data_IF_072708523883
#
_entry.id   IF_072708523883
#
_cell.length_a   1.000
_cell.length_b   1.000
_cell.length_c   1.000
_cell.angle_alpha   90.00
_cell.angle_beta   90.00
_cell.angle_gamma   90.00
#
_symmetry.space_group_name_H-M   'P 1'
#
loop_
_entity.id
_entity.type
_entity.pdbx_description
1 polymer ?
#
# COMPACT_ATOMS: atom_id res chain seq x y z
N UNK A 1 -7.57 -9.51 -21.08
CA UNK A 1 -7.07 -9.67 -19.61
C UNK A 1 -8.03 -10.12 -18.86
N UNK A 2 -7.26 -11.25 -17.51
CA UNK A 2 -8.62 -11.94 -16.98
C UNK A 2 -8.16 -11.19 -15.87
N UNK A 3 -9.56 -11.48 -14.86
CA UNK A 3 -9.50 -10.16 -13.47
C UNK A 3 -8.34 -10.67 -12.80
N UNK A 4 -7.75 -12.06 -12.60
CA UNK A 4 -6.88 -12.62 -11.84
C UNK A 4 -5.62 -11.82 -12.32
N UNK A 5 -5.07 -11.15 -13.65
CA UNK A 5 -3.81 -10.77 -14.00
C UNK A 5 -4.23 -9.35 -14.03
N UNK A 6 -5.39 -8.83 -13.59
CA UNK A 6 -5.51 -7.18 -13.37
C UNK A 6 -5.21 -7.03 -11.87
N UNK A 7 -5.91 -7.61 -10.82
CA UNK A 7 -5.53 -7.89 -9.41
C UNK A 7 -3.70 -7.90 -9.19
N UNK A 8 -3.38 -9.33 -9.78
CA UNK A 8 -1.60 -9.16 -9.84
C UNK A 8 -0.94 -8.10 -10.12
N UNK A 9 -1.48 -7.66 -11.28
CA UNK A 9 -0.76 -6.45 -12.00
C UNK A 9 -0.86 -5.13 -10.88
N UNK A 10 -1.99 -5.00 -10.29
CA UNK A 10 -2.08 -3.78 -9.67
C UNK A 10 -1.56 -4.17 -8.38
N UNK A 11 -1.87 -5.11 -7.93
CA UNK A 11 -0.95 -5.72 -6.53
C UNK A 11 0.57 -5.73 -6.90
N UNK A 12 1.14 -5.96 -7.73
CA UNK A 12 2.55 -5.73 -8.34
C UNK A 12 2.78 -4.73 -8.16
N UNK A 13 2.39 -3.62 -8.79
CA UNK A 13 2.50 -2.03 -9.03
C UNK A 13 2.41 -1.65 -7.76
N UNK A 14 1.99 -1.84 -6.95
CA UNK A 14 1.17 -1.01 -5.69
C UNK A 14 2.37 -1.46 -4.87
N UNK A 15 2.93 -2.56 -4.62
CA UNK A 15 4.22 -3.15 -3.63
C UNK A 15 5.68 -2.28 -4.49
N UNK A 16 5.82 -2.07 -5.85
CA UNK A 16 6.71 -1.16 -5.95
C UNK A 16 6.46 0.40 -5.19
N UNK A 17 5.11 1.03 -4.96
CA UNK A 17 4.72 1.99 -5.34
C UNK A 17 5.22 2.39 -3.50
N UNK A 18 4.63 1.56 -2.47
CA UNK A 18 5.26 1.67 -1.48
C UNK A 18 6.50 1.60 -1.15
N UNK A 19 7.18 0.65 -1.74
CA UNK A 19 8.62 0.27 -1.41
C UNK A 19 9.70 1.52 -1.97
N UNK A 20 9.29 2.35 -3.03
CA UNK A 20 10.01 3.75 -3.64
C UNK A 20 9.37 5.39 -3.10
N UNK A 21 7.59 4.88 -3.13
CA UNK A 21 7.07 5.53 -2.50
C UNK A 21 7.46 6.03 -0.83
N UNK A 22 7.16 5.39 -0.29
CA UNK A 22 7.50 5.40 1.24
C UNK A 22 8.95 6.31 1.08
N UNK A 23 9.51 5.82 0.47
CA UNK A 23 11.98 6.28 0.66
C UNK A 23 11.34 7.88 -0.14
N UNK A 24 11.04 7.66 -1.21
CA UNK A 24 11.02 9.17 -2.25
C UNK A 24 10.49 10.45 -1.08
N UNK A 25 9.19 10.28 -0.61
CA UNK A 25 8.74 11.07 0.73
C UNK A 25 9.54 11.44 1.65
N UNK A 26 10.22 10.55 2.17
CA UNK A 26 12.01 10.50 2.76
C UNK A 26 12.76 11.79 2.02
N UNK A 27 12.96 11.46 1.01
CA UNK A 27 14.05 12.41 0.22
C UNK A 27 13.88 14.06 -0.12
N UNK A 28 12.88 13.92 0.01
CA UNK A 28 12.25 15.25 -0.33
C UNK A 28 12.16 16.33 0.84
N UNK A 29 12.92 15.78 2.07
CA UNK A 29 12.90 16.62 3.16
C UNK A 29 11.78 17.47 3.35
N UNK A 30 10.44 16.83 3.45
CA UNK A 30 9.15 17.18 4.08
C UNK A 30 9.11 17.50 5.40
N UNK A 31 8.23 18.28 6.38
CA UNK A 31 8.24 17.85 7.67
C UNK A 31 7.45 16.70 7.97
N UNK A 32 8.18 16.65 9.24
CA UNK A 32 7.64 14.78 9.85
C UNK A 32 5.89 14.98 9.36
N UNK A 33 5.08 15.54 10.12
CA UNK A 33 4.04 15.54 10.01
C UNK A 33 3.41 15.11 8.27
N UNK A 34 3.79 16.17 7.32
CA UNK A 34 3.89 15.87 6.15
C UNK A 34 3.94 14.77 5.72
N UNK A 35 5.41 13.95 5.63
CA UNK A 35 6.21 12.90 5.43
C UNK A 35 5.24 11.55 6.27
N UNK A 36 4.78 11.93 7.17
CA UNK A 36 3.81 10.31 7.82
C UNK A 36 2.66 10.11 7.38
N UNK A 37 1.86 11.68 7.07
CA UNK A 37 0.41 11.46 6.31
C UNK A 37 1.00 11.18 4.70
N UNK A 38 2.00 11.33 4.05
CA UNK A 38 2.06 11.02 2.51
C UNK A 38 2.37 9.35 2.39
N UNK A 39 3.29 8.95 3.45
CA UNK A 39 3.41 7.58 3.40
C UNK A 39 2.12 6.63 3.78
N UNK A 40 1.39 7.14 4.60
CA UNK A 40 -0.20 6.60 5.09
C UNK A 40 -1.11 6.62 3.96
N UNK A 41 -0.71 7.66 3.59
CA UNK A 41 -1.66 7.85 1.89
C UNK A 41 -1.05 6.97 1.06
N UNK A 42 0.07 6.74 0.75
CA UNK A 42 0.63 5.97 -0.44
C UNK A 42 0.20 4.05 0.00
N UNK A 43 0.12 3.98 1.13
CA UNK A 43 0.19 2.58 1.88
C UNK A 43 -1.54 2.06 1.70
N UNK A 44 -2.45 3.23 1.93
CA UNK A 44 -3.79 2.80 2.78
C UNK A 44 -4.70 3.20 1.40
N UNK A 45 -3.93 4.08 0.36
CA UNK A 45 -5.20 4.49 -0.54
C UNK A 45 -5.39 3.15 -1.83
N UNK A 46 -3.84 2.40 -1.69
CA UNK A 46 -4.00 1.95 -3.27
C UNK A 46 -4.88 0.52 -2.90
N UNK A 47 -4.62 0.04 -1.78
CA UNK A 47 -5.24 -0.89 -1.43
C UNK A 47 -6.68 -1.12 -1.07
N UNK A 48 -7.04 0.28 -0.36
CA UNK A 48 -8.42 0.37 -0.54
C UNK A 48 -9.24 0.60 -1.98
N UNK A 49 -8.72 1.13 -2.86
CA UNK A 49 -8.89 1.38 -4.00
C UNK A 49 -9.50 -0.19 -4.42
N UNK A 50 -8.41 -1.13 -4.25
CA UNK A 50 -8.69 -2.23 -4.78
C UNK A 50 -9.71 -3.35 -4.11
N UNK A 51 -9.98 -2.91 -2.78
CA UNK A 51 -10.69 -3.65 -1.99
C UNK A 51 -12.72 -2.93 -2.43
N UNK A 52 -12.40 -1.65 -2.84
CA UNK A 52 -13.71 -1.19 -3.11
C UNK A 52 -13.94 -2.08 -4.97
N UNK A 53 -13.15 -1.93 -5.94
CA UNK A 53 -13.26 -2.52 -6.89
C UNK A 53 -13.29 -4.09 -6.75
N UNK A 54 -13.26 -4.82 -5.68
CA UNK A 54 -13.31 -6.36 -5.85
C UNK A 54 -14.77 -6.62 -5.58
N UNK A 55 -15.34 -5.51 -4.17
CA UNK A 55 -16.41 -5.31 -4.13
C UNK A 55 -17.62 -5.15 -5.25
N UNK A 56 -17.13 -4.50 -6.05
CA UNK A 56 -18.29 -4.10 -6.76
C UNK A 56 -17.93 -5.37 -8.16
N UNK A 57 -17.40 -6.10 -7.81
CA UNK A 57 -17.45 -7.47 -8.77
C UNK A 57 -18.66 -8.54 -8.40
N UNK A 58 -18.73 -8.20 -6.24
CA UNK A 58 -20.37 -8.89 -6.49
C UNK A 58 -19.76 -10.33 -6.00
N UNK A 59 -18.71 -11.20 -6.35
CA UNK A 59 -18.37 -12.74 -6.51
C UNK A 59 -17.45 -12.96 -5.08
N UNK A 60 -18.58 -13.86 -4.32
CA UNK A 60 -18.15 -13.42 -2.73
C UNK A 60 -16.77 -14.26 -2.74
N UNK A 61 -16.68 -15.60 -4.06
CA UNK A 61 -15.38 -16.21 -3.65
C UNK A 61 -13.94 -15.36 -4.24
N UNK A 62 -14.78 -14.82 -4.74
CA UNK A 62 -12.86 -13.49 -5.24
C UNK A 62 -12.67 -12.51 -3.71
N UNK A 63 -14.01 -12.14 -3.31
CA UNK A 63 -13.82 -11.22 -2.18
C UNK A 63 -13.18 -11.83 -1.04
N UNK A 64 -13.43 -13.08 -0.65
CA UNK A 64 -12.88 -13.66 0.08
C UNK A 64 -11.75 -14.30 0.11
N UNK A 65 -11.48 -14.48 -0.92
CA UNK A 65 -9.89 -14.69 -1.46
C UNK A 65 -8.89 -13.51 -1.78
N UNK A 66 -9.55 -12.45 -2.35
CA UNK A 66 -8.54 -11.12 -2.31
C UNK A 66 -8.57 -10.19 -1.35
N UNK A 67 -9.89 -10.26 -0.60
CA UNK A 67 -9.87 -8.92 0.45
C UNK A 67 -9.34 -9.55 1.84
N UNK A 68 -8.85 -10.73 2.07
CA UNK A 68 -7.85 -11.32 3.22
C UNK A 68 -6.75 -10.83 3.04
N UNK A 69 -5.68 -10.75 1.27
CA UNK A 69 -4.72 -10.66 1.02
C UNK A 69 -4.62 -9.01 1.01
N UNK A 70 -5.72 -8.35 0.62
CA UNK A 70 -5.14 -7.12 0.69
C UNK A 70 -5.78 -5.89 1.99
N UNK A 71 -6.12 -7.29 2.63
CA UNK A 71 -6.23 -6.34 4.28
C UNK A 71 -4.92 -6.72 4.43
N UNK A 72 -4.62 -7.77 4.66
CA UNK A 72 -2.86 -8.00 4.77
C UNK A 72 -2.04 -7.16 4.60
N UNK A 73 -1.96 -6.93 3.29
CA UNK A 73 -1.05 -6.14 2.57
C UNK A 73 -1.19 -4.66 3.35
N UNK A 74 -2.55 -4.08 3.65
CA UNK A 74 -2.76 -2.73 3.94
C UNK A 74 -1.48 -2.61 5.24
N UNK A 75 -1.90 -3.81 6.04
CA UNK A 75 -1.56 -3.74 7.61
C UNK A 75 0.07 -4.18 7.23
N UNK A 76 0.94 -4.90 6.40
CA UNK A 76 2.32 -4.56 6.20
C UNK A 76 3.01 -3.51 5.77
N UNK A 77 2.31 -2.89 4.59
CA UNK A 77 2.64 -1.53 4.39
C UNK A 77 2.85 -0.38 4.90
N UNK A 78 1.60 -0.38 6.54
CA UNK A 78 1.64 0.54 7.69
C UNK A 78 2.82 0.19 8.01
N UNK A 79 2.98 -0.99 8.60
CA UNK A 79 4.52 -1.85 9.29
C UNK A 79 6.18 -1.51 8.30
N UNK A 80 6.08 -1.38 7.27
CA UNK A 80 6.72 -0.94 6.53
C UNK A 80 7.00 0.84 6.72
N UNK A 81 5.98 1.62 6.61
CA UNK A 81 6.59 2.78 6.47
C UNK A 81 6.80 3.22 8.26
N UNK A 82 6.37 2.61 9.39
CA UNK A 82 6.91 3.04 10.68
C UNK A 82 7.94 2.44 10.77
N UNK A 83 8.65 1.32 10.46
CA UNK A 83 9.78 0.73 10.41
C UNK A 83 10.87 1.73 9.38
N UNK A 84 10.64 2.17 8.33
CA UNK A 84 10.93 3.37 7.38
C UNK A 84 11.29 4.15 8.08
N UNK A 85 10.05 5.42 9.00
CA UNK A 85 10.39 6.41 9.70
C UNK A 85 11.31 5.94 10.59
N UNK A 86 11.07 4.77 11.43
CA UNK A 86 12.33 4.99 12.80
C UNK A 86 13.63 4.37 12.58
N UNK A 87 14.07 3.45 11.32
CA UNK A 87 15.01 3.21 11.34
C UNK A 87 16.00 4.28 10.53
N UNK A 88 15.35 5.49 9.43
CA UNK A 88 15.97 6.44 9.18
C UNK A 88 16.12 7.81 10.15
N UNK A 89 15.47 7.45 11.60
CA UNK A 89 16.16 8.47 12.44
C UNK A 89 17.12 7.87 13.09
N UNK A 90 17.69 6.87 13.16
CA UNK A 90 18.39 6.59 13.37
C UNK A 90 19.90 6.27 12.95
N UNK A 91 19.68 6.16 11.63
CA UNK A 91 21.04 6.58 10.32
C UNK A 91 21.26 7.83 9.99
N UNK A 92 20.58 8.99 10.43
CA UNK A 92 20.90 10.25 10.03
C UNK A 92 21.54 11.02 11.65
#
# INVERSE_FOLDING_TARGET
>A
MNAVTAFLLIGSIYLVIIAYGVVRTRKRGLPPRVRLIAAAIQVVVPPAVLIGALLLTGDHRMIATWGTLLAMLMVAGVFLAMCTEIIARRTL
#
